data_IF_315776332458
#
_entry.id   IF_315776332458
#
_cell.length_a   1.000
_cell.length_b   1.000
_cell.length_c   1.000
_cell.angle_alpha   90.00
_cell.angle_beta   90.00
_cell.angle_gamma   90.00
#
_symmetry.space_group_name_H-M   'P 1'
#
loop_
_entity.id
_entity.type
_entity.pdbx_description
1 polymer ?
#
# COMPACT_ATOMS: atom_id res chain seq x y z
N UNK A 1 -15.00 -13.87 6.75
CA UNK A 1 -13.94 -13.37 7.97
C UNK A 1 -14.37 -12.09 7.91
N UNK A 2 -14.71 -11.37 9.17
CA UNK A 2 -14.69 -10.18 9.16
C UNK A 2 -13.25 -9.34 10.13
N UNK A 3 -12.80 -9.09 8.92
CA UNK A 3 -11.06 -7.81 9.37
C UNK A 3 -11.39 -6.87 10.39
N UNK A 4 -12.53 -6.32 10.43
CA UNK A 4 -13.04 -5.41 11.44
C UNK A 4 -12.78 -5.60 12.88
N UNK A 5 -12.95 -6.90 13.21
CA UNK A 5 -12.84 -7.43 14.83
C UNK A 5 -11.30 -7.83 15.04
N UNK A 6 -10.64 -7.38 14.19
CA UNK A 6 -9.15 -8.13 14.35
C UNK A 6 -8.45 -6.31 14.59
N UNK A 7 -8.94 -5.23 14.50
CA UNK A 7 -8.54 -3.55 14.19
C UNK A 7 -8.50 -3.36 16.07
N UNK A 8 -7.46 -3.25 16.63
CA UNK A 8 -7.65 -2.28 17.67
C UNK A 8 -7.39 -0.98 17.55
N UNK A 9 -8.73 -0.72 18.84
CA UNK A 9 -8.89 1.13 18.61
C UNK A 9 -7.83 1.94 19.59
N UNK A 10 -7.03 2.36 19.60
CA UNK A 10 -6.61 3.05 20.74
C UNK A 10 -7.53 4.96 20.25
N UNK A 11 -8.27 5.28 21.47
CA UNK A 11 -8.12 6.81 21.90
C UNK A 11 -6.68 7.38 22.00
N UNK A 12 -6.97 8.66 21.71
CA UNK A 12 -6.05 9.98 22.36
C UNK A 12 -4.60 9.77 21.40
N UNK A 13 -4.70 9.24 20.25
CA UNK A 13 -3.65 8.18 19.96
C UNK A 13 -3.34 8.78 18.36
N UNK A 14 -2.24 9.26 17.59
CA UNK A 14 -1.08 9.47 19.00
C UNK A 14 -1.16 11.09 19.70
N UNK A 15 -1.92 11.69 19.24
CA UNK A 15 -2.41 12.69 20.23
C UNK A 15 -3.68 12.68 20.12
N UNK A 16 -4.20 13.51 21.45
CA UNK A 16 -5.46 13.92 21.54
C UNK A 16 -6.15 14.06 21.21
N UNK A 17 -7.61 13.69 21.04
CA UNK A 17 -8.73 13.63 19.72
C UNK A 17 -8.30 12.53 18.74
N UNK A 18 -7.60 12.04 18.61
CA UNK A 18 -7.29 11.15 17.56
C UNK A 18 -7.76 9.37 17.94
N UNK A 19 -8.26 8.96 16.78
CA UNK A 19 -9.08 7.91 17.55
C UNK A 19 -7.88 6.88 16.48
N UNK A 20 -6.86 6.31 16.80
CA UNK A 20 -5.93 5.36 16.32
C UNK A 20 -6.66 3.89 15.63
N UNK A 21 -6.94 3.45 14.56
CA UNK A 21 -7.23 2.12 14.18
C UNK A 21 -5.82 1.15 13.91
N UNK A 22 -5.48 0.30 14.86
CA UNK A 22 -4.39 -0.34 14.73
C UNK A 22 -4.98 -1.72 13.85
N UNK A 23 -4.32 -1.80 12.76
CA UNK A 23 -4.40 -3.27 11.65
C UNK A 23 -2.92 -4.52 12.25
N UNK A 24 -1.82 -4.41 13.43
CA UNK A 24 -1.13 -5.14 13.58
C UNK A 24 -1.50 -6.56 13.90
N UNK A 25 -2.67 -6.94 14.51
CA UNK A 25 -3.42 -8.37 14.44
C UNK A 25 -3.42 -8.72 13.26
N UNK A 26 -4.37 -8.13 12.71
CA UNK A 26 -4.22 -8.63 11.27
C UNK A 26 -3.04 -8.98 10.71
N UNK A 27 -2.15 -8.26 10.60
CA UNK A 27 -0.62 -8.41 9.96
C UNK A 27 0.02 -9.87 10.43
N UNK A 28 -0.23 -9.94 12.22
CA UNK A 28 -0.15 -10.93 12.78
C UNK A 28 -0.45 -12.76 12.10
N UNK A 29 -1.53 -12.39 12.02
CA UNK A 29 -2.90 -13.32 11.64
C UNK A 29 -2.52 -14.20 10.15
N UNK A 30 -1.74 -15.11 10.02
CA UNK A 30 -1.53 -15.89 8.30
C UNK A 30 -2.84 -15.93 7.87
N UNK A 31 -3.77 -16.27 8.55
CA UNK A 31 -5.34 -16.48 7.62
C UNK A 31 -6.10 -15.11 7.50
N UNK A 32 -5.77 -14.18 8.25
CA UNK A 32 -5.87 -12.44 7.84
C UNK A 32 -5.28 -12.01 6.43
N UNK A 33 -3.94 -12.31 6.18
CA UNK A 33 -3.45 -12.22 5.57
C UNK A 33 -3.22 -12.73 4.17
N UNK A 34 -3.70 -14.32 3.83
CA UNK A 34 -4.00 -15.27 2.77
C UNK A 34 -5.45 -14.14 2.81
N UNK A 35 -6.74 -14.02 3.17
CA UNK A 35 -7.85 -13.68 3.11
C UNK A 35 -7.86 -12.47 2.21
N UNK A 36 -6.95 -11.35 2.76
CA UNK A 36 -6.82 -10.14 2.00
C UNK A 36 -6.23 -9.96 0.78
N UNK A 37 -5.42 -10.75 -0.05
CA UNK A 37 -5.03 -11.41 -1.03
C UNK A 37 -5.88 -12.22 -1.87
N UNK A 38 -6.67 -12.64 -1.30
CA UNK A 38 -7.76 -13.14 -1.89
C UNK A 38 -8.64 -12.80 -2.49
N UNK A 39 -8.79 -11.65 -1.66
CA UNK A 39 -9.75 -10.32 -1.61
C UNK A 39 -9.53 -9.68 -2.87
N UNK A 40 -8.19 -8.89 -3.12
CA UNK A 40 -7.99 -8.15 -3.93
C UNK A 40 -7.97 -9.23 -5.10
N UNK A 41 -7.32 -10.35 -5.14
CA UNK A 41 -7.22 -11.17 -6.36
C UNK A 41 -8.39 -11.03 -7.20
N UNK A 42 -9.74 -10.63 -6.52
CA UNK A 42 -10.94 -10.53 -7.14
C UNK A 42 -11.34 -9.88 -7.89
N UNK A 43 -10.56 -8.33 -8.06
CA UNK A 43 -10.56 -7.39 -8.94
C UNK A 43 -9.55 -7.70 -9.97
N UNK A 44 -9.19 -8.29 -10.18
CA UNK A 44 -8.14 -8.63 -11.72
C UNK A 44 -7.32 -9.79 -11.83
N UNK A 45 -7.30 -9.65 -13.26
CA UNK A 45 -6.33 -11.22 -13.67
C UNK A 45 -4.89 -11.48 -13.56
N UNK A 46 -4.01 -12.10 -12.82
CA UNK A 46 -2.94 -12.07 -12.69
C UNK A 46 -2.10 -11.64 -14.19
N UNK A 47 -2.60 -12.36 -15.26
CA UNK A 47 -2.08 -12.24 -16.64
C UNK A 47 -2.14 -10.76 -16.83
N UNK A 48 -3.25 -9.43 -16.49
CA UNK A 48 -2.91 -8.59 -16.73
C UNK A 48 -2.26 -7.80 -16.02
N UNK A 49 -1.22 -7.57 -15.10
CA UNK A 49 -0.25 -7.26 -14.36
C UNK A 49 0.80 -7.84 -14.32
N UNK A 50 1.49 -6.88 -14.61
CA UNK A 50 3.33 -6.67 -15.01
C UNK A 50 4.03 -6.55 -13.67
N UNK A 51 3.75 -5.74 -12.65
CA UNK A 51 4.06 -5.71 -11.86
C UNK A 51 2.95 -4.27 -10.48
N UNK A 52 2.98 -4.99 -8.87
CA UNK A 52 2.18 -4.08 -8.57
C UNK A 52 2.82 -2.84 -7.97
N UNK A 53 2.39 -1.80 -7.92
CA UNK A 53 2.87 -0.15 -6.74
C UNK A 53 2.03 -0.41 -5.46
N UNK A 54 2.93 -0.34 -4.74
CA UNK A 54 2.54 0.65 -3.38
C UNK A 54 2.66 1.65 -2.99
N UNK A 55 1.50 2.12 -2.49
CA UNK A 55 1.89 3.59 -1.91
C UNK A 55 2.12 3.32 -0.71
N UNK A 56 3.17 4.60 0.11
CA UNK A 56 3.97 4.85 1.44
C UNK A 56 2.85 4.65 2.50
N UNK A 57 2.40 4.04 3.39
CA UNK A 57 3.72 3.16 3.90
C UNK A 57 2.54 1.63 3.58
N UNK A 58 1.27 2.07 4.06
CA UNK A 58 0.28 0.26 4.16
C UNK A 58 0.69 -0.56 2.97
N UNK A 59 0.52 0.80 1.92
CA UNK A 59 0.45 0.24 0.49
C UNK A 59 1.89 -0.85 0.39
N UNK A 60 2.68 -0.49 0.73
CA UNK A 60 4.15 -1.72 0.62
C UNK A 60 3.76 -2.79 1.33
N UNK A 61 3.13 -3.04 2.07
CA UNK A 61 2.68 -4.42 2.67
C UNK A 61 1.76 -5.39 1.75
N UNK A 62 0.81 -4.55 1.00
CA UNK A 62 -0.27 -5.19 0.52
C UNK A 62 0.46 -5.62 -0.75
N UNK A 63 1.31 -4.68 -1.49
CA UNK A 63 1.74 -4.47 -2.90
C UNK A 63 2.67 -6.04 -2.62
N UNK A 64 3.45 -6.32 -1.89
CA UNK A 64 4.88 -7.10 -1.54
C UNK A 64 3.67 -8.45 -1.45
N UNK A 65 2.34 -8.37 -0.48
CA UNK A 65 2.16 -9.83 -0.54
C UNK A 65 1.40 -10.11 -1.81
N UNK A 66 0.87 -9.70 -2.65
CA UNK A 66 0.26 -9.72 -3.89
C UNK A 66 1.45 -10.05 -5.07
N UNK A 67 3.07 -9.47 -4.63
CA UNK A 67 3.78 -9.10 -5.21
C UNK A 67 3.69 -11.37 -5.78
N UNK A 68 4.34 -11.32 -4.39
CA UNK A 68 5.33 -12.61 -3.72
C UNK A 68 3.86 -13.62 -4.30
N UNK A 69 2.51 -13.40 -3.95
CA UNK A 69 1.86 -14.54 -4.06
C UNK A 69 1.82 -15.29 -6.15
N UNK A 70 1.91 -14.02 -6.62
CA UNK A 70 1.19 -14.12 -7.99
C UNK A 70 3.11 -13.86 -9.00
N UNK A 71 4.02 -13.98 -7.93
CA UNK A 71 5.40 -14.13 -8.71
C UNK A 71 5.48 -13.08 -9.31
N UNK A 72 5.33 -11.99 -9.08
CA UNK A 72 5.69 -10.69 -9.57
C UNK A 72 6.34 -9.68 -8.56
N UNK A 73 6.73 -8.39 -8.97
CA UNK A 73 7.48 -7.76 -8.78
C UNK A 73 6.75 -6.29 -8.58
N UNK A 74 7.37 -5.58 -7.65
CA UNK A 74 6.37 -4.38 -6.44
C UNK A 74 7.32 -2.83 -6.84
N UNK A 75 6.82 -2.28 -7.05
CA UNK A 75 7.41 -0.52 -6.89
C UNK A 75 6.71 0.47 -6.09
N UNK A 76 8.21 1.09 -5.30
CA UNK A 76 7.29 1.84 -4.38
C UNK A 76 6.76 3.40 -5.03
N UNK A 77 5.82 3.54 -4.48
CA UNK A 77 5.00 4.87 -4.78
C UNK A 77 5.53 5.66 -3.87
N UNK A 78 6.18 6.63 -3.20
CA UNK A 78 6.58 7.71 -2.36
C UNK A 78 6.30 9.03 -2.52
N UNK A 79 5.98 9.47 -0.79
CA UNK A 79 6.05 11.20 -0.54
C UNK A 79 7.28 11.56 -0.96
N UNK A 80 7.31 12.84 -1.80
CA UNK A 80 8.33 13.61 -2.13
C UNK A 80 9.73 13.60 -1.19
N UNK A 81 10.89 13.28 -2.14
CA UNK A 81 12.43 12.89 -1.11
C UNK A 81 12.28 11.69 -0.76
N UNK A 82 11.71 10.92 -0.76
CA UNK A 82 12.20 9.81 -0.45
C UNK A 82 12.57 8.34 -1.27
N UNK A 83 12.37 9.04 -2.28
CA UNK A 83 12.70 8.36 -3.47
C UNK A 83 14.33 8.84 -4.13
N UNK A 84 15.36 8.02 -4.46
CA UNK A 84 16.77 8.62 -4.69
C UNK A 84 16.63 8.22 -6.35
N UNK A 85 17.57 9.24 -7.10
CA UNK A 85 17.44 9.60 -8.34
C UNK A 85 16.22 10.51 -9.14
N UNK A 86 16.39 9.83 -10.64
CA UNK A 86 15.14 10.90 -10.80
C UNK A 86 13.90 10.42 -10.50
N UNK A 87 12.29 11.22 -10.08
CA UNK A 87 11.15 11.10 -9.86
C UNK A 87 10.85 11.21 -10.77
N UNK A 88 9.25 10.81 -11.75
CA UNK A 88 8.21 11.66 -12.20
C UNK A 88 7.26 11.69 -11.12
N UNK A 89 6.60 12.92 -10.62
CA UNK A 89 6.31 13.08 -10.06
C UNK A 89 4.43 13.76 -9.93
N UNK A 90 3.86 13.66 -9.13
CA UNK A 90 2.29 13.94 -8.77
C UNK A 90 2.02 14.61 -7.82
N UNK A 91 1.33 15.99 -8.11
CA UNK A 91 0.68 16.73 -7.27
C UNK A 91 -0.63 16.14 -6.68
N UNK A 92 -1.30 16.33 -5.61
CA UNK A 92 -2.53 16.49 -5.49
C UNK A 92 -2.85 16.73 -4.04
N UNK A 93 -4.58 17.28 -4.48
CA UNK A 93 -4.82 18.19 -3.01
C UNK A 93 -5.27 17.22 -1.69
N UNK A 94 -5.04 17.70 -0.79
CA UNK A 94 -5.16 17.20 0.74
C UNK A 94 -6.33 17.87 1.04
N UNK A 95 -6.90 18.10 2.72
CA UNK A 95 -7.91 18.68 3.60
C UNK A 95 -7.03 20.08 3.44
N UNK A 96 -5.81 20.07 3.93
CA UNK A 96 -4.86 21.35 4.59
C UNK A 96 -3.32 21.80 3.43
N UNK A 97 -3.75 21.36 2.20
CA UNK A 97 -3.08 21.90 1.36
C UNK A 97 -2.89 20.89 -0.39
N UNK A 98 -1.29 20.78 -0.28
CA UNK A 98 -0.85 19.78 -1.53
C UNK A 98 -0.14 18.93 -1.38
N UNK A 99 -0.25 17.92 -1.46
CA UNK A 99 0.98 16.75 -1.30
C UNK A 99 1.62 16.66 -2.56
N UNK A 100 2.78 15.52 -2.48
CA UNK A 100 3.29 15.20 -3.64
C UNK A 100 4.07 13.72 -3.50
N UNK A 101 3.45 12.89 -4.51
CA UNK A 101 4.22 11.64 -4.51
C UNK A 101 4.80 11.69 -5.41
N UNK A 102 5.52 10.47 -5.69
CA UNK A 102 6.68 10.24 -6.53
C UNK A 102 6.82 8.86 -7.01
N UNK A 103 7.19 8.46 -7.84
CA UNK A 103 7.87 7.25 -8.81
C UNK A 103 9.19 7.31 -9.11
N UNK A 104 9.96 6.57 -9.22
CA UNK A 104 11.57 6.31 -9.70
C UNK A 104 10.96 6.23 -11.82
N UNK A 105 12.13 7.15 -11.74
CA UNK A 105 11.37 7.28 -13.32
C UNK A 105 11.99 6.20 -14.38
N UNK A 106 11.58 5.55 -14.91
CA UNK A 106 12.55 4.00 -15.78
C UNK A 106 12.56 2.97 -14.82
N UNK A 107 11.38 3.13 -13.91
CA UNK A 107 11.28 1.87 -12.94
C UNK A 107 10.33 0.77 -13.64
N UNK A 108 9.26 1.50 -14.33
CA UNK A 108 8.70 0.64 -15.25
C UNK A 108 8.87 0.63 -16.39
N UNK A 109 8.95 -0.64 -17.00
CA UNK A 109 9.40 -0.74 -18.67
C UNK A 109 8.47 -0.47 -19.60
N UNK A 110 8.37 0.25 -20.47
CA UNK A 110 7.52 0.50 -21.71
C UNK A 110 6.88 -0.92 -22.04
N UNK A 111 5.62 -0.51 -22.20
CA UNK A 111 4.69 -1.60 -22.14
C UNK A 111 4.32 -2.49 -20.37
N UNK A 112 4.39 -2.06 -19.67
CA UNK A 112 4.41 -2.97 -18.38
C UNK A 112 2.86 -1.64 -17.93
#
# INVERSE_FOLDING_TARGET
MNLKDKITEYPNFPKKGILFRDFSPILKDPSSLSYIADEFSKHFHPKDVDVFAGIESRGFLLATILALRYNKGMIMIRKAGKLPGKTTKLAYTIEYGKDTIEIQKDIISEGQ
#
